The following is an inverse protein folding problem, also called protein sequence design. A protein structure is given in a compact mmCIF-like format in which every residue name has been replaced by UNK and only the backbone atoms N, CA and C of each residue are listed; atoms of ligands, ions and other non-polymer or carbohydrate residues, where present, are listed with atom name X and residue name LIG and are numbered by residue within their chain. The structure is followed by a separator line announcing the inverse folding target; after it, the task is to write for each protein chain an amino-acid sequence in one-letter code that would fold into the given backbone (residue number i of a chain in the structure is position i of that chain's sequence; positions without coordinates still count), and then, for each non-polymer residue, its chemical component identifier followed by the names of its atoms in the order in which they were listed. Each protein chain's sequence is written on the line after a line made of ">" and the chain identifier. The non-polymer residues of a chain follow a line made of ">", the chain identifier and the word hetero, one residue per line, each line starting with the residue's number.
data_IF_250635062002
#
_entry.id   IF_250635062002
#
_cell.length_a   1.000
_cell.length_b   1.000
_cell.length_c   1.000
_cell.angle_alpha   90.00
_cell.angle_beta   90.00
_cell.angle_gamma   90.00
#
_symmetry.space_group_name_H-M   'P 1'
#
loop_
_entity.id
_entity.type
_entity.pdbx_description
1 polymer ?
#
# COMPACT_ATOMS: atom_id res chain seq x y z
N UNK A 1 5.15 -47.26 -37.83
CA UNK A 1 4.99 -47.07 -35.96
C UNK A 1 5.44 -46.74 -34.70
N UNK A 2 6.71 -46.12 -35.04
CA UNK A 2 7.34 -45.89 -34.02
C UNK A 2 7.70 -44.33 -33.60
N UNK A 3 7.45 -43.57 -34.39
CA UNK A 3 7.38 -42.42 -33.94
C UNK A 3 6.94 -41.47 -33.09
N UNK A 4 6.00 -41.96 -32.32
CA UNK A 4 5.10 -41.31 -31.71
C UNK A 4 5.22 -41.63 -29.86
N UNK A 5 6.72 -42.69 -29.93
CA UNK A 5 7.20 -42.47 -28.67
C UNK A 5 8.35 -41.79 -27.78
N UNK A 6 8.13 -41.22 -28.49
CA UNK A 6 9.75 -40.50 -28.48
C UNK A 6 9.50 -39.08 -28.23
N UNK A 7 8.05 -38.60 -29.16
CA UNK A 7 7.92 -37.39 -28.82
C UNK A 7 7.03 -36.89 -27.83
N UNK A 8 6.03 -38.27 -27.41
CA UNK A 8 5.36 -38.29 -26.19
C UNK A 8 6.33 -38.23 -24.93
N UNK A 9 7.37 -38.56 -24.82
CA UNK A 9 8.57 -38.90 -23.61
C UNK A 9 9.40 -36.91 -23.92
N UNK A 10 9.56 -36.49 -24.67
CA UNK A 10 9.95 -34.79 -24.66
C UNK A 10 9.08 -34.05 -24.42
N UNK A 11 7.72 -34.40 -24.42
CA UNK A 11 7.03 -33.29 -24.31
C UNK A 11 6.05 -33.55 -22.26
N UNK A 12 6.25 -34.63 -22.18
CA UNK A 12 6.42 -35.35 -20.81
C UNK A 12 7.41 -34.50 -20.09
N UNK A 13 8.84 -34.82 -20.67
CA UNK A 13 10.07 -34.18 -19.96
C UNK A 13 10.11 -32.58 -19.70
N UNK A 14 9.40 -31.60 -20.87
CA UNK A 14 9.27 -30.76 -20.72
C UNK A 14 7.88 -30.03 -19.92
N UNK A 15 6.93 -30.94 -20.10
CA UNK A 15 6.18 -30.49 -19.02
C UNK A 15 6.53 -30.76 -17.48
N UNK A 16 7.09 -31.66 -17.37
CA UNK A 16 7.55 -31.70 -16.17
C UNK A 16 8.64 -31.18 -15.50
N UNK A 17 9.20 -30.42 -16.49
CA UNK A 17 10.81 -29.38 -15.91
C UNK A 17 10.05 -28.53 -15.99
N UNK A 18 9.00 -28.17 -16.30
CA UNK A 18 8.64 -26.52 -16.37
C UNK A 18 7.61 -26.61 -14.80
N UNK A 19 6.81 -27.37 -14.99
CA UNK A 19 6.03 -28.11 -13.58
C UNK A 19 7.10 -27.71 -12.52
N UNK A 20 8.25 -28.28 -12.38
CA UNK A 20 9.39 -28.48 -11.28
C UNK A 20 9.74 -27.49 -10.84
N UNK A 21 10.04 -26.01 -11.91
CA UNK A 21 10.61 -24.84 -12.15
C UNK A 21 9.48 -23.59 -11.30
N UNK A 22 8.36 -23.99 -11.69
CA UNK A 22 7.60 -23.55 -11.30
C UNK A 22 6.89 -23.87 -9.56
N UNK A 23 6.57 -24.63 -9.31
CA UNK A 23 6.68 -25.54 -7.83
C UNK A 23 7.68 -25.45 -6.80
N UNK A 24 8.68 -24.88 -7.94
CA UNK A 24 10.25 -24.53 -6.59
C UNK A 24 9.88 -23.02 -6.26
N UNK A 25 9.37 -22.40 -7.73
CA UNK A 25 9.37 -20.72 -7.79
C UNK A 25 7.91 -20.54 -6.20
N UNK A 26 7.37 -21.32 -6.51
CA UNK A 26 5.88 -20.99 -5.56
C UNK A 26 6.05 -21.55 -4.28
N UNK A 27 6.75 -22.98 -4.00
CA UNK A 27 7.27 -23.31 -2.68
C UNK A 27 8.41 -22.10 -1.99
N UNK A 28 9.04 -21.37 -2.58
CA UNK A 28 10.05 -20.33 -2.07
C UNK A 28 9.07 -19.21 -1.34
N UNK A 29 7.55 -19.18 -2.07
CA UNK A 29 6.84 -18.24 -1.12
C UNK A 29 6.23 -19.11 -0.58
N UNK A 30 6.85 -19.10 0.87
CA UNK A 30 6.77 -19.77 2.04
C UNK A 30 5.63 -19.50 3.03
N UNK A 31 5.03 -19.65 3.76
CA UNK A 31 4.61 -19.46 4.96
C UNK A 31 5.15 -17.54 5.78
N UNK A 32 6.34 -17.57 5.56
CA UNK A 32 7.44 -16.83 6.43
C UNK A 32 6.54 -15.15 5.35
N UNK A 33 6.56 -15.80 4.13
CA UNK A 33 6.06 -14.04 2.96
C UNK A 33 4.75 -14.01 3.35
N UNK A 34 3.54 -14.83 4.08
CA UNK A 34 2.92 -14.33 4.39
C UNK A 34 2.42 -13.55 5.51
N UNK A 35 3.09 -13.70 6.70
CA UNK A 35 3.59 -13.00 7.91
C UNK A 35 3.97 -11.54 7.50
N UNK A 36 4.99 -11.62 6.47
CA UNK A 36 5.62 -10.44 6.28
C UNK A 36 4.20 -9.94 5.23
N UNK A 37 3.34 -10.35 4.69
CA UNK A 37 2.40 -9.51 4.05
C UNK A 37 1.16 -8.89 5.24
N UNK A 38 0.98 -9.49 6.32
CA UNK A 38 -0.02 -8.97 7.16
C UNK A 38 1.01 -8.09 7.87
N UNK A 39 2.19 -7.93 8.12
CA UNK A 39 3.19 -7.24 8.98
C UNK A 39 2.74 -5.58 8.15
N UNK A 40 3.01 -5.90 6.12
CA UNK A 40 3.26 -4.51 5.46
C UNK A 40 1.62 -4.09 5.47
N UNK A 41 0.18 -4.70 6.00
CA UNK A 41 -0.77 -4.40 5.26
C UNK A 41 -0.95 -3.82 6.81
N UNK A 42 -1.12 -3.99 7.74
CA UNK A 42 -1.43 -3.92 9.67
C UNK A 42 0.12 -2.95 9.93
N UNK A 43 -0.26 -1.74 9.40
CA UNK A 43 0.63 -0.78 10.11
C UNK A 43 0.43 -0.24 10.89
N UNK A 44 1.09 -0.13 12.10
CA UNK A 44 1.29 0.24 13.63
C UNK A 44 1.46 1.83 13.38
N UNK A 45 1.37 2.64 15.12
CA UNK A 45 2.38 3.84 14.69
C UNK A 45 4.11 3.54 15.06
N UNK A 46 4.24 2.52 15.17
CA UNK A 46 5.64 1.54 15.32
C UNK A 46 6.65 1.85 14.16
N UNK A 47 5.92 1.98 13.34
CA UNK A 47 6.83 2.28 11.68
C UNK A 47 7.81 3.56 12.32
N UNK A 48 7.16 4.70 12.10
CA UNK A 48 7.57 6.28 12.28
C UNK A 48 8.38 6.31 13.83
N UNK A 49 8.83 5.30 14.73
CA UNK A 49 9.31 5.65 15.66
C UNK A 49 11.00 5.07 15.96
N UNK A 50 11.05 4.64 14.59
CA UNK A 50 12.51 4.26 14.62
C UNK A 50 13.48 5.31 14.97
N UNK A 51 14.39 5.34 15.53
CA UNK A 51 15.92 6.14 16.29
C UNK A 51 16.22 7.00 15.21
N UNK A 52 16.25 6.24 13.67
CA UNK A 52 16.86 6.82 12.16
C UNK A 52 16.07 7.84 11.83
N UNK A 53 14.37 7.13 11.41
CA UNK A 53 13.52 8.24 11.80
C UNK A 53 13.35 9.72 11.95
N UNK A 54 13.31 9.22 13.20
CA UNK A 54 13.22 10.53 14.15
C UNK A 54 14.20 11.27 13.95
N UNK A 55 15.31 11.04 14.05
CA UNK A 55 16.77 11.76 14.05
C UNK A 55 16.49 12.47 12.17
N UNK A 56 15.72 11.86 11.27
CA UNK A 56 15.71 12.48 10.28
C UNK A 56 14.70 13.66 9.82
N UNK A 57 13.72 13.42 10.71
CA UNK A 57 12.65 14.41 11.39
C UNK A 57 13.43 15.69 11.88
N UNK A 58 14.21 15.14 13.18
CA UNK A 58 14.81 16.40 13.84
C UNK A 58 13.71 16.33 14.91
N UNK A 59 13.96 17.34 15.69
CA UNK A 59 13.57 18.12 16.85
C UNK A 59 13.46 19.97 15.87
N UNK A 60 13.68 20.85 16.72
CA UNK A 60 13.13 21.99 16.23
C UNK A 60 14.89 22.86 16.26
N UNK A 61 15.50 22.07 16.79
CA UNK A 61 17.20 22.56 16.45
C UNK A 61 17.88 21.39 15.11
N UNK A 62 17.09 20.32 14.58
CA UNK A 62 17.66 19.76 13.95
C UNK A 62 17.03 19.14 12.67
N UNK A 63 17.76 18.45 11.76
CA UNK A 63 16.20 17.60 10.58
C UNK A 63 15.73 18.58 10.02
N UNK A 64 14.44 18.17 9.56
CA UNK A 64 13.61 18.33 8.38
C UNK A 64 12.89 19.70 9.03
N UNK A 65 12.63 19.69 10.36
CA UNK A 65 12.09 20.37 11.44
C UNK A 65 12.79 21.88 11.21
N UNK A 66 14.19 22.07 10.85
CA UNK A 66 14.96 23.18 10.72
C UNK A 66 14.67 24.02 9.79
N UNK A 67 14.78 22.78 8.48
CA UNK A 67 14.42 23.87 7.33
C UNK A 67 13.21 24.22 6.89
N UNK A 68 12.29 23.56 7.45
CA UNK A 68 11.25 24.22 7.58
C UNK A 68 10.81 25.43 8.48
N UNK A 69 11.40 25.76 9.33
CA UNK A 69 11.55 26.73 10.05
C UNK A 69 12.37 27.87 9.46
N UNK A 70 12.91 28.36 8.57
CA UNK A 70 13.84 28.32 7.84
C UNK A 70 13.28 29.13 6.42
N UNK A 71 12.26 27.88 5.87
CA UNK A 71 11.55 28.66 4.76
C UNK A 71 10.69 29.47 5.39
N UNK A 72 9.68 28.95 6.72
CA UNK A 72 9.05 30.16 7.49
C UNK A 72 9.29 31.15 7.44
N UNK A 73 10.95 31.86 7.62
CA UNK A 73 11.57 32.85 7.46
C UNK A 73 11.35 33.67 6.00
N UNK A 74 11.76 32.38 5.39
CA UNK A 74 11.40 32.98 3.69
C UNK A 74 10.11 33.33 3.08
N UNK A 75 9.34 32.98 4.04
CA UNK A 75 7.73 33.75 3.77
C UNK A 75 7.46 34.68 4.20
N UNK A 76 7.91 35.08 5.92
CA UNK A 76 7.49 36.14 6.24
C UNK A 76 8.31 37.41 5.48
N UNK A 77 9.91 37.25 5.18
CA UNK A 77 10.64 38.00 4.17
C UNK A 77 10.02 38.28 2.42
N UNK A 78 9.25 37.19 2.16
CA UNK A 78 8.10 37.33 1.11
C UNK A 78 7.34 37.97 1.17
N UNK A 79 6.44 37.97 2.19
CA UNK A 79 5.17 38.53 2.42
C UNK A 79 5.33 39.75 2.86
N UNK A 80 6.95 40.51 3.52
CA UNK A 80 6.64 41.89 3.49
C UNK A 80 7.52 42.72 2.28
N UNK A 81 8.23 41.95 1.32
CA UNK A 81 8.41 42.79 0.02
C UNK A 81 7.12 42.81 -0.60
N UNK A 82 6.25 41.24 -0.50
CA UNK A 82 4.94 41.88 -1.40
C UNK A 82 4.10 43.07 -0.83
N UNK A 83 3.78 42.93 0.21
CA UNK A 83 3.47 44.09 1.26
C UNK A 83 3.52 45.47 0.78
N UNK A 84 5.15 45.55 1.03
CA UNK A 84 5.63 46.81 0.46
C UNK A 84 5.24 46.99 -1.43
N UNK A 85 5.35 45.97 -2.20
CA UNK A 85 5.00 46.33 -3.36
C UNK A 85 3.50 46.97 -3.52
N UNK A 86 2.73 46.14 -3.23
CA UNK A 86 1.21 46.06 -2.27
C UNK A 86 0.97 48.02 -2.34
N UNK A 87 1.77 48.75 -1.80
CA UNK A 87 1.27 49.89 -1.62
C UNK A 87 2.02 50.93 -2.58
N UNK A 88 2.73 50.39 -3.43
CA UNK A 88 3.51 50.81 -4.74
C UNK A 88 2.64 50.81 -6.21
N UNK A 89 1.70 49.70 -6.24
CA UNK A 89 1.56 48.77 -7.28
C UNK A 89 -0.38 49.23 -7.30
N UNK A 90 -0.95 49.23 -5.37
CA UNK A 90 -2.15 49.15 -5.65
C UNK A 90 -2.53 47.75 -5.88
N UNK A 91 -1.66 46.57 -5.50
CA UNK A 91 -2.65 45.32 -5.72
C UNK A 91 -3.15 44.69 -4.68
N UNK A 92 -3.89 44.26 -4.70
CA UNK A 92 -4.64 43.77 -3.42
C UNK A 92 -3.71 42.48 -2.67
N UNK A 93 -3.19 42.70 -1.58
CA UNK A 93 -2.67 41.86 -0.73
C UNK A 93 -2.64 41.17 0.46
N UNK A 94 -2.81 39.95 0.90
CA UNK A 94 -3.74 39.62 2.06
C UNK A 94 -3.29 40.53 3.28
N UNK A 95 -4.40 40.64 3.93
CA UNK A 95 -3.74 41.49 5.37
C UNK A 95 -2.85 41.09 5.83
N UNK A 96 -2.46 41.92 6.64
CA UNK A 96 -1.35 41.79 8.02
C UNK A 96 -1.77 40.93 8.98
N UNK A 97 -3.21 41.60 9.40
CA UNK A 97 -3.33 40.71 10.71
C UNK A 97 -4.10 38.97 10.40
N UNK A 98 -4.50 39.04 9.12
CA UNK A 98 -4.93 37.62 8.82
C UNK A 98 -3.51 36.39 8.24
N UNK A 99 -2.79 36.94 7.72
CA UNK A 99 -1.32 36.73 7.59
C UNK A 99 -0.15 36.49 8.69
N UNK A 100 -0.35 37.12 9.69
CA UNK A 100 0.34 36.97 11.19
C UNK A 100 -0.39 35.80 11.89
N UNK A 101 -2.17 35.40 12.07
CA UNK A 101 -2.98 34.55 12.48
C UNK A 101 -2.78 33.18 11.34
N UNK A 102 -2.54 33.40 10.67
CA UNK A 102 -2.26 32.17 9.61
C UNK A 102 -0.82 31.93 10.50
N UNK A 103 0.11 32.96 10.11
CA UNK A 103 1.85 32.04 10.27
C UNK A 103 1.73 31.54 11.33
N UNK A 104 1.03 31.70 12.63
CA UNK A 104 0.90 31.28 14.23
C UNK A 104 0.68 30.03 14.00
N UNK A 105 -0.81 29.94 13.52
CA UNK A 105 -1.40 28.60 13.49
C UNK A 105 -0.55 27.49 13.20
N UNK A 106 -0.08 27.92 11.67
CA UNK A 106 0.69 27.01 10.61
C UNK A 106 2.25 26.52 11.68
N UNK A 107 2.52 27.61 12.27
CA UNK A 107 3.88 27.10 13.17
C UNK A 107 3.54 26.76 13.98
N UNK A 108 2.65 26.09 15.13
CA UNK A 108 2.01 25.27 15.85
C UNK A 108 1.85 23.97 15.22
N UNK A 109 1.36 24.00 14.23
CA UNK A 109 0.79 22.71 13.30
C UNK A 109 2.11 22.04 12.79
N UNK A 110 3.25 23.11 12.45
CA UNK A 110 4.07 22.76 12.02
C UNK A 110 5.22 21.52 12.92
N UNK A 111 5.64 21.98 14.54
CA UNK A 111 5.79 21.84 15.22
C UNK A 111 4.93 19.76 16.11
N UNK A 112 4.02 19.99 15.81
CA UNK A 112 2.97 19.04 16.08
C UNK A 112 2.75 17.93 15.14
N UNK A 113 3.35 18.73 13.80
CA UNK A 113 3.06 17.51 12.45
C UNK A 113 3.40 16.18 12.50
N UNK A 114 4.72 15.76 13.37
CA UNK A 114 4.68 14.30 13.55
C UNK A 114 3.71 13.55 14.43
N UNK A 115 3.64 14.49 15.59
CA UNK A 115 2.31 13.90 16.51
C UNK A 115 1.31 13.20 16.13
N UNK A 116 0.51 14.38 14.57
CA UNK A 116 -0.68 14.56 14.09
C UNK A 116 -0.87 13.32 13.13
N UNK A 117 0.83 13.24 12.54
CA UNK A 117 0.49 11.81 11.44
C UNK A 117 0.64 10.37 12.35
N UNK A 118 1.40 10.52 13.77
CA UNK A 118 1.25 9.35 14.37
C UNK A 118 0.04 9.04 14.87
N UNK A 119 -0.66 9.86 15.76
CA UNK A 119 -2.24 9.98 15.86
C UNK A 119 -3.04 9.36 14.72
N UNK A 120 -2.57 9.79 14.04
CA UNK A 120 -3.97 9.16 12.50
C UNK A 120 -3.26 8.02 11.91
N UNK A 121 -1.86 7.72 12.28
CA UNK A 121 -1.81 6.08 11.66
C UNK A 121 -2.80 5.33 12.76
N UNK A 122 -2.05 5.45 14.01
CA UNK A 122 -3.07 4.67 15.48
C UNK A 122 -4.41 4.99 15.42
N UNK A 123 -4.55 5.99 14.78
CA UNK A 123 -6.75 5.64 14.83
C UNK A 123 -6.71 4.83 13.82
N UNK A 124 -6.22 4.24 12.25
CA UNK A 124 -6.68 3.83 11.27
C UNK A 124 -6.10 2.41 11.66
N UNK A 125 -5.04 1.98 12.44
CA UNK A 125 -4.40 0.96 12.92
C UNK A 125 -5.57 0.42 14.01
N UNK A 126 -6.07 1.27 15.05
CA UNK A 126 -7.46 0.92 15.89
C UNK A 126 -8.65 0.40 15.23
N UNK A 127 -9.11 1.18 14.21
CA UNK A 127 -10.35 0.62 13.31
C UNK A 127 -9.99 -0.70 12.44
N UNK A 128 -8.77 -0.68 11.57
CA UNK A 128 -8.58 -2.33 11.53
C UNK A 128 -8.38 -3.43 12.29
N UNK A 129 -7.64 -2.73 13.72
CA UNK A 129 -8.03 -4.03 14.33
C UNK A 129 -9.45 -4.68 15.13
N UNK A 130 -10.15 -3.38 15.50
CA UNK A 130 -11.88 -3.51 15.55
C UNK A 130 -12.13 -4.69 14.69
N UNK A 131 -12.09 -3.82 13.48
CA UNK A 131 -12.66 -5.01 12.12
C UNK A 131 -12.44 -6.31 12.36
N UNK A 132 -11.29 -6.39 12.31
CA UNK A 132 -10.61 -8.01 12.89
C UNK A 132 -10.95 -8.48 14.04
N UNK A 133 -10.72 -8.06 14.79
CA UNK A 133 -11.70 -8.67 15.73
C UNK A 133 -13.49 -9.04 15.94
N UNK A 134 -13.80 -8.34 15.24
CA UNK A 134 -15.08 -8.37 15.12
C UNK A 134 -15.60 -10.00 14.04
N UNK A 135 -14.24 -9.60 12.98
CA UNK A 135 -14.40 -11.01 12.08
C UNK A 135 -13.89 -12.00 13.24
N UNK A 136 -13.25 -11.86 14.02
CA UNK A 136 -12.58 -13.43 15.28
C UNK A 136 -13.60 -13.48 15.70
N UNK A 137 -14.83 -13.02 16.29
CA UNK A 137 -15.85 -13.20 17.04
C UNK A 137 -16.58 -14.45 15.95
N UNK A 138 -16.66 -13.84 14.85
CA UNK A 138 -17.96 -14.80 13.97
C UNK A 138 -17.50 -15.98 13.22
N UNK A 139 -15.79 -15.83 13.12
CA UNK A 139 -15.60 -17.20 12.77
C UNK A 139 -14.68 -17.73 13.22
N UNK A 140 -14.53 -17.53 14.36
CA UNK A 140 -13.56 -18.23 15.37
C UNK A 140 -12.20 -18.51 15.12
N UNK A 141 -11.57 -17.86 13.75
CA UNK A 141 -10.30 -17.66 13.52
C UNK A 141 -9.36 -16.32 13.18
N UNK A 142 -8.52 -16.26 13.37
CA UNK A 142 -7.52 -15.33 12.92
C UNK A 142 -7.85 -14.33 11.34
N UNK A 143 -8.28 -13.32 11.49
CA UNK A 143 -8.79 -12.53 9.69
C UNK A 143 -7.39 -11.70 9.91
N UNK A 144 -6.39 -12.81 9.07
CA UNK A 144 -5.21 -12.55 8.21
C UNK A 144 -4.91 -13.38 6.94
N UNK A 145 -4.15 -12.78 6.30
CA UNK A 145 -3.72 -13.16 4.97
C UNK A 145 -3.09 -14.83 5.39
N UNK A 146 -1.79 -14.98 6.25
CA UNK A 146 -1.54 -15.94 6.44
C UNK A 146 -2.75 -16.94 6.78
N UNK A 147 -3.90 -17.04 7.66
CA UNK A 147 -4.61 -17.80 7.95
C UNK A 147 -5.48 -18.16 6.47
N UNK A 148 -5.97 -16.98 5.83
CA UNK A 148 -7.04 -16.82 4.86
C UNK A 148 -6.16 -18.24 3.33
N UNK A 149 -4.74 -17.75 3.25
CA UNK A 149 -3.97 -18.35 2.06
C UNK A 149 -3.64 -20.07 2.97
N UNK A 150 -3.66 -19.84 4.55
CA UNK A 150 -3.48 -21.53 4.89
C UNK A 150 -4.47 -22.50 4.48
N UNK A 151 -5.60 -21.66 4.68
CA UNK A 151 -7.03 -22.27 4.45
C UNK A 151 -7.43 -22.48 2.92
N UNK A 152 -6.86 -21.81 1.81
CA UNK A 152 -6.52 -21.90 0.78
C UNK A 152 -6.03 -23.20 -0.11
N UNK A 153 -4.24 -23.54 1.17
CA UNK A 153 -3.69 -24.13 0.23
C UNK A 153 -3.96 -25.69 1.25
N UNK A 154 -4.81 -25.60 2.50
CA UNK A 154 -5.43 -26.85 2.54
C UNK A 154 -6.54 -27.29 1.87
N UNK A 155 -7.19 -26.57 1.28
CA UNK A 155 -8.57 -27.16 0.39
C UNK A 155 -7.72 -27.21 -1.06
N UNK A 156 -6.93 -27.04 -1.70
CA UNK A 156 -6.16 -27.38 -2.85
C UNK A 156 -5.30 -28.27 -2.74
N UNK A 157 -4.64 -28.81 -1.87
CA UNK A 157 -3.59 -29.67 -1.61
C UNK A 157 -4.44 -30.99 -1.32
N UNK A 158 -4.64 -31.65 -1.86
CA UNK A 158 -4.97 -33.07 -2.17
C UNK A 158 -3.61 -33.60 -1.67
N UNK A 159 -3.65 -33.92 -0.59
CA UNK A 159 -2.18 -34.38 -0.05
C UNK A 159 -1.92 -35.65 -1.02
N UNK A 160 -0.46 -35.51 -1.67
CA UNK A 160 0.58 -36.29 -2.34
C UNK A 160 0.25 -36.27 -3.76
N UNK A 161 -0.27 -35.86 -4.69
CA UNK A 161 -0.34 -35.77 -6.09
C UNK A 161 0.71 -34.72 -6.47
N UNK A 162 1.19 -34.93 -6.93
CA UNK A 162 2.64 -33.53 -7.81
C UNK A 162 1.88 -33.04 -8.70
N UNK A 163 2.04 -31.30 -8.15
CA UNK A 163 1.27 -30.42 -8.95
C UNK A 163 0.75 -30.19 -10.93
N UNK A 164 0.03 -30.99 -10.99
CA UNK A 164 -0.27 -30.84 -12.60
C UNK A 164 -0.09 -29.51 -13.00
N UNK A 165 0.69 -28.58 -13.24
CA UNK A 165 0.31 -26.98 -13.43
C UNK A 165 -0.39 -26.52 -14.19
N UNK A 166 -1.00 -27.95 -15.81
CA UNK A 166 -1.74 -27.72 -16.72
C UNK A 166 -3.38 -28.06 -16.19
N UNK A 167 -3.23 -28.88 -14.82
CA UNK A 167 -4.76 -28.91 -14.41
C UNK A 167 -5.60 -27.50 -14.03
N UNK A 168 -6.86 -27.21 -13.93
CA UNK A 168 -7.49 -26.31 -13.51
C UNK A 168 -7.07 -25.57 -11.90
N UNK A 169 -6.50 -26.38 -11.33
CA UNK A 169 -6.40 -26.37 -10.33
C UNK A 169 -5.05 -25.81 -10.11
N UNK A 170 -4.54 -26.28 -11.09
CA UNK A 170 -2.59 -25.80 -11.12
C UNK A 170 -2.75 -24.44 -11.27
N UNK A 171 -3.60 -24.31 -12.49
CA UNK A 171 -3.70 -22.73 -12.75
C UNK A 171 -4.08 -21.71 -11.55
N UNK A 172 -5.91 -21.98 -10.97
CA UNK A 172 -5.72 -21.78 -9.90
C UNK A 172 -4.63 -21.08 -8.55
N UNK A 173 -4.09 -22.42 -8.45
CA UNK A 173 -2.88 -22.37 -7.76
C UNK A 173 -1.95 -21.23 -8.27
N UNK A 174 -1.36 -20.77 -9.81
CA UNK A 174 -0.96 -20.34 -10.13
C UNK A 174 -1.10 -18.74 -10.11
N UNK A 175 -2.43 -18.38 -10.46
CA UNK A 175 -2.77 -16.98 -10.20
C UNK A 175 -3.03 -16.62 -8.80
N UNK A 176 -3.71 -17.63 -8.28
CA UNK A 176 -3.29 -17.22 -6.16
C UNK A 176 -1.92 -16.51 -6.19
N UNK A 177 -0.89 -17.44 -6.35
CA UNK A 177 0.80 -17.47 -5.45
C UNK A 177 0.97 -15.54 -6.57
N UNK A 178 0.56 -15.72 -8.15
CA UNK A 178 1.10 -14.38 -8.64
C UNK A 178 0.59 -13.33 -8.24
N UNK A 179 -1.15 -12.86 -7.76
CA UNK A 179 -1.91 -12.57 -7.07
C UNK A 179 -0.99 -11.84 -5.61
N UNK A 180 -0.52 -12.64 -4.62
CA UNK A 180 0.07 -12.38 -3.88
C UNK A 180 1.42 -11.77 -3.87
N UNK A 181 2.23 -12.46 -4.87
CA UNK A 181 3.25 -11.46 -5.12
C UNK A 181 3.27 -10.24 -5.47
N UNK A 182 2.14 -9.57 -6.23
CA UNK A 182 1.56 -8.73 -6.37
C UNK A 182 1.10 -7.47 -5.71
N UNK A 183 -0.11 -8.29 -4.38
CA UNK A 183 0.08 -7.81 -3.32
C UNK A 183 1.18 -7.36 -2.19
N UNK A 184 2.28 -7.76 -1.83
CA UNK A 184 3.20 -8.38 -1.67
C UNK A 184 3.81 -6.81 -1.79
N UNK A 185 4.05 -6.55 -2.92
CA UNK A 185 4.91 -5.84 -3.58
C UNK A 185 3.75 -4.42 -3.78
N UNK A 186 2.77 -4.14 -4.22
CA UNK A 186 2.33 -2.80 -3.73
C UNK A 186 1.98 -2.59 -2.04
N UNK A 187 1.44 -3.21 -1.04
CA UNK A 187 1.74 -2.57 0.27
C UNK A 187 3.44 -2.46 0.17
N UNK A 188 4.17 -3.34 0.48
CA UNK A 188 5.93 -2.52 0.48
C UNK A 188 5.95 -1.39 -0.29
N UNK A 189 5.41 -1.14 -1.34
CA UNK A 189 5.67 0.29 -1.42
C UNK A 189 4.54 1.34 -0.77
N UNK A 190 3.68 0.93 -0.46
CA UNK A 190 2.29 1.64 0.54
C UNK A 190 3.33 1.67 1.99
N UNK A 191 3.93 0.80 2.54
CA UNK A 191 4.35 0.97 3.86
C UNK A 191 5.71 2.25 3.48
N UNK A 192 6.18 2.19 2.18
CA UNK A 192 7.72 3.41 1.97
C UNK A 192 6.81 4.98 1.91
N UNK A 193 6.02 4.79 1.41
CA UNK A 193 4.92 5.86 0.65
C UNK A 193 4.60 6.74 1.93
N UNK A 194 3.94 5.68 3.12
CA UNK A 194 3.37 6.43 4.37
C UNK A 194 4.51 6.89 5.07
N UNK A 195 5.84 6.75 4.88
CA UNK A 195 6.86 7.07 5.47
C UNK A 195 7.55 8.70 5.09
N UNK A 196 7.47 8.52 3.49
CA UNK A 196 7.99 9.72 3.20
C UNK A 196 6.44 11.05 3.08
N UNK A 197 5.55 10.48 3.59
CA UNK A 197 4.73 11.24 3.67
C UNK A 197 4.27 12.26 4.82
N UNK A 198 5.00 11.27 5.97
CA UNK A 198 5.03 11.61 7.26
C UNK A 198 6.41 12.87 6.82
N UNK A 199 7.84 12.69 6.32
CA UNK A 199 8.46 13.07 6.04
C UNK A 199 7.95 14.78 5.63
N UNK A 200 7.24 14.29 4.38
CA UNK A 200 6.56 15.61 3.56
C UNK A 200 5.63 16.41 4.43
N UNK A 201 5.16 16.15 5.53
CA UNK A 201 4.14 16.41 6.75
C UNK A 201 4.16 18.04 6.89
N UNK A 202 5.33 18.50 7.23
CA UNK A 202 5.96 19.54 7.96
C UNK A 202 5.77 20.96 6.58
N UNK A 203 6.34 20.73 5.59
CA UNK A 203 6.00 21.12 4.59
C UNK A 203 4.85 21.21 3.74
N UNK A 204 4.03 20.36 4.13
CA UNK A 204 2.43 20.51 3.57
C UNK A 204 1.68 21.31 4.84
N UNK A 205 1.93 21.67 5.93
CA UNK A 205 1.71 22.56 6.83
C UNK A 205 2.37 23.64 6.72
N UNK A 206 2.85 23.70 5.78
CA UNK A 206 3.74 25.55 5.57
C UNK A 206 3.07 26.15 4.48
N UNK A 207 2.52 25.46 4.08
CA UNK A 207 1.72 25.53 2.59
C UNK A 207 0.46 26.26 2.80
N UNK A 208 -0.10 26.20 3.78
CA UNK A 208 -1.35 26.84 4.14
C UNK A 208 -1.39 28.19 4.64
N UNK A 209 0.04 28.70 4.84
CA UNK A 209 0.43 30.11 5.07
C UNK A 209 -0.02 31.15 3.75
N UNK A 210 0.43 30.77 2.72
CA UNK A 210 0.25 31.09 1.62
C UNK A 210 -1.07 31.16 0.87
N UNK A 211 -1.79 31.42 0.41
CA UNK A 211 -3.08 31.20 -0.02
C UNK A 211 -2.92 30.46 -1.52
N UNK A 212 -2.07 30.84 -2.54
CA UNK A 212 -1.96 30.69 -3.49
C UNK A 212 -0.99 29.12 -3.45
N UNK A 213 -0.63 28.66 -2.51
CA UNK A 213 0.32 27.37 -2.05
C UNK A 213 -0.94 26.14 -1.48
N UNK A 214 -2.44 26.68 -0.11
CA UNK A 214 -2.91 25.86 0.11
C UNK A 214 -3.33 24.41 -0.64
N UNK A 215 -3.61 24.35 -1.56
CA UNK A 215 -3.56 23.67 -2.42
C UNK A 215 -2.73 22.35 -2.34
N UNK A 216 -1.35 22.22 -1.96
CA UNK A 216 -0.63 21.70 -1.74
C UNK A 216 -0.57 20.66 -0.27
N UNK A 217 -0.87 21.32 0.80
CA UNK A 217 -2.00 20.79 2.19
C UNK A 217 -2.99 19.79 1.67
N UNK A 218 -3.98 20.42 0.74
CA UNK A 218 -5.10 19.78 0.52
C UNK A 218 -4.74 18.06 -0.47
N UNK A 219 -4.24 18.91 -1.24
CA UNK A 219 -3.20 17.14 -1.63
C UNK A 219 -2.85 15.88 -1.35
N UNK A 220 -1.57 16.44 0.09
CA UNK A 220 -1.08 16.09 0.97
C UNK A 220 -1.96 15.19 2.19
N UNK A 221 -2.93 16.04 2.28
CA UNK A 221 -4.00 15.14 3.17
C UNK A 221 -4.92 14.32 2.10
N UNK A 222 -5.07 14.43 1.17
CA UNK A 222 -5.91 13.72 0.20
C UNK A 222 -5.53 11.94 -0.13
N UNK A 223 -4.02 12.39 -0.23
CA UNK A 223 -3.17 11.43 -0.70
C UNK A 223 -2.85 10.64 0.43
N UNK A 224 -2.38 11.67 1.81
CA UNK A 224 -2.26 10.46 2.67
C UNK A 224 -3.45 9.98 3.44
N UNK A 225 -4.67 10.25 3.05
CA UNK A 225 -5.56 9.91 3.89
C UNK A 225 -6.26 8.38 3.17
N UNK A 226 -6.14 8.67 1.75
CA UNK A 226 -5.96 7.31 1.16
C UNK A 226 -5.15 6.57 1.17
N UNK A 227 -3.97 6.60 1.35
CA UNK A 227 -3.00 5.72 1.85
C UNK A 227 -3.32 5.31 3.08
N UNK A 228 -4.05 5.50 4.30
CA UNK A 228 -4.28 4.93 5.15
C UNK A 228 -5.52 4.30 5.63
N UNK A 229 -6.69 5.17 4.90
CA UNK A 229 -7.83 4.18 4.01
C UNK A 229 -7.58 2.75 4.01
N UNK A 230 -6.89 2.41 2.79
CA UNK A 230 -6.50 0.84 2.26
C UNK A 230 -6.44 -0.20 3.56
N UNK A 231 -5.66 0.29 5.19
CA UNK A 231 -5.85 -0.56 5.89
C UNK A 231 -7.23 -0.81 6.46
N UNK A 232 -8.11 -0.27 6.59
CA UNK A 232 -9.98 -0.27 6.83
C UNK A 232 -10.37 -1.05 6.07
N UNK A 233 -10.40 -0.65 4.03
CA UNK A 233 -10.66 -1.61 3.12
C UNK A 233 -10.17 -3.27 3.02
N UNK A 234 -8.72 -3.21 3.60
CA UNK A 234 -8.39 -4.64 3.52
C UNK A 234 -9.47 -5.76 4.28
N UNK A 235 -9.08 -5.19 5.81
CA UNK A 235 -9.90 -6.48 6.53
C UNK A 235 -11.28 -6.72 5.80
N UNK A 236 -11.82 -6.16 5.58
CA UNK A 236 -13.24 -5.57 5.01
C UNK A 236 -13.53 -6.50 4.16
N UNK A 237 -12.44 -6.35 3.46
CA UNK A 237 -13.07 -7.57 1.94
C UNK A 237 -12.26 -9.07 2.67
N UNK A 238 -11.29 -8.94 3.51
CA UNK A 238 -11.01 -10.54 3.81
C UNK A 238 -12.13 -11.18 4.55
N UNK A 239 -13.27 -9.91 5.62
CA UNK A 239 -14.19 -10.66 6.37
C UNK A 239 -15.16 -11.23 5.21
N UNK A 240 -15.11 -10.74 4.12
CA UNK A 240 -16.25 -11.29 2.92
C UNK A 240 -15.41 -12.64 2.68
N UNK A 241 -14.08 -12.52 2.02
CA UNK A 241 -13.51 -13.45 2.09
C UNK A 241 -13.74 -14.60 2.61
N UNK A 242 -13.66 -14.50 4.13
CA UNK A 242 -13.71 -15.94 5.02
C UNK A 242 -14.78 -16.20 5.34
N UNK A 243 -15.82 -15.35 5.01
CA UNK A 243 -17.60 -15.71 5.09
C UNK A 243 -18.05 -16.35 3.82
N UNK A 244 -16.92 -16.52 2.71
CA UNK A 244 -17.79 -17.69 1.61
C UNK A 244 -17.75 -19.18 1.49
N UNK A 245 -17.99 -19.73 2.17
CA UNK A 245 -18.17 -21.40 2.56
C UNK A 245 -17.32 -21.83 1.52
N UNK A 246 -16.10 -22.04 1.93
CA UNK A 246 -14.71 -23.21 1.42
C UNK A 246 -14.73 -24.48 0.87
N UNK A 247 -16.00 -25.11 2.22
CA UNK A 247 -16.24 -26.26 2.49
C UNK A 247 -16.89 -27.10 0.66
N UNK A 248 -17.33 -26.36 -0.07
CA UNK A 248 -18.37 -26.70 -0.62
C UNK A 248 -17.66 -27.16 -2.03
N UNK A 249 -16.53 -27.07 -2.26
CA UNK A 249 -15.05 -27.90 -3.21
C UNK A 249 -15.71 -27.37 -4.76
N UNK A 250 -16.73 -26.46 -5.04
CA UNK A 250 -17.15 -26.00 -5.98
C UNK A 250 -16.65 -25.38 -6.79
N UNK A 251 -16.41 -25.54 -8.09
CA UNK A 251 -15.68 -24.71 -8.96
C UNK A 251 -16.43 -23.37 -8.78
N UNK A 252 -17.41 -23.09 -8.34
CA UNK A 252 -18.13 -21.72 -7.93
C UNK A 252 -17.30 -21.25 -6.78
N UNK A 253 -17.17 -21.83 -5.42
CA UNK A 253 -16.18 -21.37 -4.60
C UNK A 253 -14.90 -21.09 -4.93
N UNK A 254 -14.07 -21.83 -5.68
CA UNK A 254 -12.87 -21.78 -5.87
C UNK A 254 -12.45 -20.48 -6.89
N UNK A 255 -13.86 -20.35 -7.60
CA UNK A 255 -13.21 -18.70 -8.59
C UNK A 255 -13.62 -17.53 -7.73
N UNK A 256 -14.56 -17.67 -7.25
CA UNK A 256 -15.26 -16.48 -5.77
C UNK A 256 -13.73 -16.30 -5.25
N UNK A 257 -13.35 -17.44 -4.27
CA UNK A 257 -11.40 -17.04 -3.93
C UNK A 257 -10.87 -16.59 -5.01
N UNK A 258 -10.49 -16.44 -5.85
CA UNK A 258 -9.65 -15.50 -6.92
C UNK A 258 -10.45 -14.56 -6.97
N UNK A 259 -11.28 -14.26 -7.13
CA UNK A 259 -12.42 -12.73 -7.24
C UNK A 259 -12.28 -12.29 -5.84
N UNK A 260 -12.13 -12.79 -4.64
CA UNK A 260 -11.33 -12.23 -3.04
C UNK A 260 -9.49 -11.82 -3.42
N UNK A 261 -9.05 -12.13 -3.98
CA UNK A 261 -7.52 -11.73 -4.01
C UNK A 261 -7.58 -10.76 -5.70
N UNK A 262 -8.35 -10.87 -6.32
CA UNK A 262 -8.32 -10.08 -7.48
C UNK A 262 -8.88 -8.39 -6.64
N UNK A 263 -9.87 -8.47 -5.91
CA UNK A 263 -10.69 -7.50 -5.01
C UNK A 263 -9.36 -6.81 -4.32
N UNK A 264 -8.52 -7.76 -3.66
CA UNK A 264 -7.84 -7.37 -2.45
C UNK A 264 -6.36 -6.56 -3.42
N UNK A 265 -5.94 -7.05 -4.93
CA UNK A 265 -5.49 -6.36 -5.38
C UNK A 265 -5.48 -5.11 -6.19
N UNK A 266 -7.24 -4.46 -6.54
CA UNK A 266 -7.46 -3.37 -7.25
C UNK A 266 -7.85 -2.13 -5.77
N UNK A 267 -7.56 -3.30 -4.30
CA UNK A 267 -8.37 -1.92 -3.62
C UNK A 267 -7.55 -0.75 -3.07
N UNK A 268 -6.19 -1.06 -3.84
CA UNK A 268 -5.85 0.26 -4.08
C UNK A 268 -6.14 1.72 -4.85
N UNK A 269 -6.54 1.26 -5.94
CA UNK A 269 -7.40 1.69 -7.73
C UNK A 269 -8.58 2.21 -6.49
N UNK A 270 -9.16 1.31 -6.29
CA UNK A 270 -10.67 1.41 -5.45
C UNK A 270 -10.32 2.83 -4.77
N UNK A 271 -9.47 2.88 -3.74
CA UNK A 271 -9.18 3.66 -3.03
C UNK A 271 -8.17 5.30 -3.38
N UNK A 272 -7.75 5.02 -4.38
CA UNK A 272 -7.35 5.98 -5.08
C UNK A 272 -8.54 6.98 -6.10
N UNK A 273 -9.45 6.01 -6.89
CA UNK A 273 -10.45 6.03 -7.41
C UNK A 273 -11.71 7.19 -6.32
N UNK A 274 -12.03 6.90 -4.87
CA UNK A 274 -13.01 7.05 -4.08
C UNK A 274 -12.06 8.54 -3.43
N UNK A 275 -10.84 7.94 -3.15
CA UNK A 275 -10.37 9.45 -2.49
C UNK A 275 -9.45 10.47 -2.84
N UNK A 276 -9.40 9.79 -4.43
CA UNK A 276 -8.40 10.83 -5.53
C UNK A 276 -6.97 10.86 -4.91
N UNK A 277 -6.02 10.04 -5.51
CA UNK A 277 -4.80 9.75 -4.66
C UNK A 277 -3.50 9.22 -5.86
N UNK A 278 -2.32 9.09 -5.51
CA UNK A 278 -1.71 8.67 -6.13
C UNK A 278 -1.38 6.33 -6.13
N UNK A 279 -1.58 6.02 -7.25
CA UNK A 279 -1.48 4.57 -7.33
C UNK A 279 -0.36 4.07 -6.99
N UNK A 280 -0.38 3.39 -5.59
CA UNK A 280 0.83 2.33 -5.44
C UNK A 280 0.61 0.42 -6.46
N UNK A 281 -0.56 0.58 -7.38
CA UNK A 281 -0.48 -0.11 -8.04
C UNK A 281 0.41 -0.33 -9.03
N UNK A 282 0.99 -1.99 -8.88
CA UNK A 282 2.34 -2.58 -9.57
C UNK A 282 1.69 -3.30 -10.94
N UNK A 283 1.63 -2.07 -11.88
CA UNK A 283 1.39 -3.34 -13.19
C UNK A 283 2.73 -3.94 -13.56
N UNK A 284 2.60 -5.17 -13.18
CA UNK A 284 3.38 -5.82 -14.37
C UNK A 284 2.46 -6.04 -15.22
N UNK A 285 2.38 -4.96 -16.25
CA UNK A 285 1.91 -5.25 -17.59
C UNK A 285 2.98 -6.11 -18.63
N UNK A 286 2.56 -7.00 -19.29
CA UNK A 286 3.29 -7.92 -20.38
C UNK A 286 3.96 -7.01 -21.20
N UNK A 287 3.33 -5.79 -21.48
CA UNK A 287 3.88 -4.43 -22.20
C UNK A 287 5.49 -4.45 -21.89
N UNK A 288 5.96 -4.40 -20.08
CA UNK A 288 7.21 -4.47 -19.96
C UNK A 288 8.10 -5.74 -19.54
N UNK A 289 7.65 -6.66 -20.09
CA UNK A 289 8.05 -7.86 -20.17
C UNK A 289 8.44 -7.93 -21.85
N UNK A 290 7.36 -7.41 -22.55
CA UNK A 290 7.73 -7.57 -24.12
C UNK A 290 9.15 -6.65 -24.53
N UNK A 291 9.08 -5.50 -23.73
CA UNK A 291 10.46 -4.36 -23.58
C UNK A 291 11.65 -5.34 -23.39
N UNK A 292 11.61 -6.05 -22.41
CA UNK A 292 12.85 -6.94 -22.00
C UNK A 292 12.98 -7.34 -22.83
N UNK A 293 12.47 -8.33 -23.19
CA UNK A 293 12.76 -9.65 -24.58
C UNK A 293 12.83 -9.09 -25.56
N UNK A 294 12.39 -7.99 -26.13
CA UNK A 294 12.89 -6.98 -27.36
C UNK A 294 14.19 -6.54 -27.77
N UNK A 295 15.38 -5.94 -26.51
CA UNK A 295 16.17 -5.56 -26.13
C UNK A 295 17.28 -6.63 -26.29
N UNK A 296 17.11 -7.76 -26.24
CA UNK A 296 18.14 -9.06 -26.69
C UNK A 296 17.87 -9.62 -27.90
N UNK A 297 17.80 -9.08 -29.03
CA UNK A 297 17.92 -9.23 -30.26
C UNK A 297 18.40 -8.05 -31.47
#
# INVERSE_FOLDING_TARGET
>A
MQTDSSQINIVSIITQTITNIISNIFSSIDNNLYNLLDDLIFINSDIITDSSFIKIIGNNSSGIILICNAILFSICLYYSFSLLLSYLTYAQVQKPTQFIFRLLLCTIALNFSFFICEKLIYLTSCVSLAIRNVGEHVFDTEICFSTLIQNLNSSLYIEGASLNLFSFDGLIKTIISVGLISLILSYSLRYIMIKVFVLISPFAFISLVVKNFAWIFKSWLKIFLSLLFLQILVPLILLVGFSLNISDNTTFSRLTIIGVIYALIKANSYMKEFMGGISTDISFSLSNMKNLFKTGG
#
